data_IF_217269460108
#
_entry.id   IF_217269460108
#
_cell.length_a   1.000
_cell.length_b   1.000
_cell.length_c   1.000
_cell.angle_alpha   90.00
_cell.angle_beta   90.00
_cell.angle_gamma   90.00
#
_symmetry.space_group_name_H-M   'P 1'
#
loop_
_entity.id
_entity.type
_entity.pdbx_description
1 polymer ?
#
# COMPACT_ATOMS: atom_id res chain seq x y z
N UNK A 1 -58.60 10.23 -31.67
CA UNK A 1 -58.39 8.63 -31.44
C UNK A 1 -57.07 8.29 -32.53
N UNK A 2 -55.79 8.18 -32.20
CA UNK A 2 -55.29 8.05 -30.83
C UNK A 2 -53.94 7.78 -31.11
N UNK A 3 -52.85 8.49 -30.08
CA UNK A 3 -52.01 7.51 -29.57
C UNK A 3 -50.71 8.53 -31.17
N UNK A 4 -50.24 9.76 -30.78
CA UNK A 4 -48.95 10.34 -30.60
C UNK A 4 -47.69 9.58 -29.31
N UNK A 5 -47.32 8.55 -29.66
CA UNK A 5 -46.20 8.25 -28.82
C UNK A 5 -45.14 8.99 -28.11
N UNK A 6 -45.34 10.74 -27.59
CA UNK A 6 -44.12 11.22 -27.32
C UNK A 6 -43.28 10.96 -26.24
N UNK A 7 -42.18 10.09 -26.57
CA UNK A 7 -41.30 9.67 -25.21
C UNK A 7 -40.72 10.60 -25.22
N UNK A 8 -40.54 11.02 -23.99
CA UNK A 8 -39.34 12.79 -23.43
C UNK A 8 -38.20 12.10 -23.68
N UNK A 9 -37.12 12.50 -23.92
CA UNK A 9 -36.20 12.28 -24.37
C UNK A 9 -35.28 11.60 -23.16
N UNK A 10 -34.70 10.92 -22.76
CA UNK A 10 -34.03 10.68 -21.37
C UNK A 10 -32.99 11.75 -21.36
N UNK A 11 -33.10 12.12 -20.00
CA UNK A 11 -32.10 13.32 -19.71
C UNK A 11 -31.27 12.44 -19.37
N UNK A 12 -30.34 12.91 -20.24
CA UNK A 12 -28.69 12.67 -19.54
C UNK A 12 -28.64 13.13 -18.46
N UNK A 13 -28.41 12.39 -17.05
CA UNK A 13 -28.11 12.47 -16.11
C UNK A 13 -26.52 12.55 -15.70
N UNK A 14 -26.07 13.30 -16.24
CA UNK A 14 -24.78 13.60 -15.94
C UNK A 14 -24.21 13.37 -14.48
N UNK A 15 -23.78 11.72 -14.57
CA UNK A 15 -23.39 11.44 -13.49
C UNK A 15 -22.36 12.22 -12.57
N UNK A 16 -22.73 13.36 -12.24
CA UNK A 16 -21.86 14.36 -11.47
C UNK A 16 -21.28 13.06 -10.18
N UNK A 17 -19.84 12.64 -11.01
CA UNK A 17 -18.61 12.62 -10.37
C UNK A 17 -18.55 12.73 -8.95
N UNK A 18 -19.70 12.22 -8.19
CA UNK A 18 -19.45 12.60 -6.01
C UNK A 18 -18.27 12.51 -5.71
N UNK A 19 -17.38 12.91 -5.95
CA UNK A 19 -15.99 12.73 -5.66
C UNK A 19 -15.34 13.74 -4.50
N UNK A 20 -15.29 13.33 -3.74
CA UNK A 20 -16.42 14.55 -2.42
C UNK A 20 -14.86 14.85 -2.42
N UNK A 21 -14.50 16.67 -2.45
CA UNK A 21 -13.30 17.18 -2.59
C UNK A 21 -12.02 16.64 -1.70
N UNK A 22 -11.13 16.63 -2.91
CA UNK A 22 -9.88 15.74 -1.92
C UNK A 22 -9.69 16.81 -0.57
N UNK A 23 -9.22 15.60 0.47
CA UNK A 23 -8.47 16.18 1.69
C UNK A 23 -7.60 16.79 1.29
N UNK A 24 -7.21 18.39 2.00
CA UNK A 24 -5.71 18.55 2.30
C UNK A 24 -4.68 17.79 2.56
N UNK A 25 -4.00 17.35 2.15
CA UNK A 25 -2.98 16.11 2.73
C UNK A 25 -1.87 16.53 2.85
N UNK A 26 -1.02 17.06 3.96
CA UNK A 26 0.59 17.14 4.41
C UNK A 26 1.45 15.92 4.02
N UNK A 27 1.70 15.79 3.16
CA UNK A 27 2.68 14.29 2.89
C UNK A 27 3.58 14.51 3.59
N UNK A 28 4.39 15.24 3.87
CA UNK A 28 5.73 15.82 4.69
C UNK A 28 5.88 14.85 6.34
N UNK A 29 4.65 14.64 6.99
CA UNK A 29 4.91 14.01 8.18
C UNK A 29 5.21 12.63 8.27
N UNK A 30 4.07 12.01 7.30
CA UNK A 30 4.19 10.45 6.11
C UNK A 30 5.84 10.40 5.99
N UNK A 31 6.39 11.32 4.69
CA UNK A 31 7.27 10.72 4.02
C UNK A 31 8.36 10.96 5.10
N UNK A 32 8.40 11.28 6.19
CA UNK A 32 9.57 11.54 7.14
C UNK A 32 9.41 10.56 8.40
N UNK A 33 8.50 10.01 8.59
CA UNK A 33 8.43 8.61 9.16
C UNK A 33 9.19 7.33 8.70
N UNK A 34 8.38 7.35 6.71
CA UNK A 34 8.49 6.19 6.30
C UNK A 34 10.35 6.08 5.65
N UNK A 35 10.93 7.75 5.94
CA UNK A 35 12.08 7.48 5.50
C UNK A 35 13.21 7.44 6.44
N UNK A 36 12.45 7.64 8.14
CA UNK A 36 13.10 7.19 9.32
C UNK A 36 13.20 5.43 9.75
N UNK A 37 11.83 4.89 8.92
CA UNK A 37 11.67 3.47 8.88
C UNK A 37 12.37 2.62 7.96
N UNK A 38 12.75 3.52 7.14
CA UNK A 38 13.85 2.78 5.81
C UNK A 38 15.45 2.94 6.47
N UNK A 39 15.79 3.93 6.49
CA UNK A 39 17.03 4.08 7.99
C UNK A 39 17.07 3.07 8.64
N UNK A 40 16.68 3.13 10.06
CA UNK A 40 16.22 1.94 10.80
C UNK A 40 16.51 0.19 10.14
N UNK A 41 15.95 0.22 9.25
CA UNK A 41 15.88 -1.03 8.78
C UNK A 41 17.51 -1.36 8.12
N UNK A 42 18.16 -0.83 7.51
CA UNK A 42 19.78 -0.38 7.12
C UNK A 42 20.62 -0.54 8.36
N UNK A 43 20.28 0.51 9.58
CA UNK A 43 20.94 0.10 11.08
C UNK A 43 20.39 -1.54 11.48
N UNK A 44 19.36 -1.71 11.13
CA UNK A 44 19.30 -3.45 11.69
C UNK A 44 19.96 -4.12 10.89
N UNK A 45 20.17 -4.17 9.37
CA UNK A 45 20.87 -4.54 8.56
C UNK A 45 22.76 -4.95 9.09
N UNK A 46 22.81 -3.61 9.12
CA UNK A 46 24.18 -3.93 9.88
C UNK A 46 24.69 -4.39 11.17
N UNK A 47 23.76 -4.37 12.11
CA UNK A 47 23.93 -4.45 13.98
C UNK A 47 23.90 -6.67 13.39
N UNK A 48 22.29 -6.83 12.71
CA UNK A 48 21.72 -7.96 13.44
C UNK A 48 21.53 -8.76 12.37
N UNK A 49 21.78 -8.00 10.66
CA UNK A 49 21.57 -8.88 9.21
C UNK A 49 19.83 -8.67 9.19
N UNK A 50 19.99 -9.45 7.62
CA UNK A 50 18.54 -10.23 7.42
C UNK A 50 17.57 -10.16 8.28
N UNK A 51 17.87 -11.11 9.03
CA UNK A 51 17.04 -11.38 10.53
C UNK A 51 15.92 -10.41 10.94
N UNK A 52 16.68 -9.70 11.35
CA UNK A 52 16.13 -8.30 12.39
C UNK A 52 14.98 -7.29 11.39
N UNK A 53 15.71 -7.08 9.91
CA UNK A 53 14.74 -6.43 8.83
C UNK A 53 13.55 -7.36 8.51
N UNK A 54 13.86 -8.24 8.56
CA UNK A 54 12.40 -9.40 8.25
C UNK A 54 11.42 -9.26 9.44
N UNK A 55 12.04 -9.15 10.37
CA UNK A 55 10.94 -8.69 11.58
C UNK A 55 10.48 -7.80 11.66
N UNK A 56 11.16 -6.55 11.51
CA UNK A 56 10.46 -5.20 11.35
C UNK A 56 9.83 -5.24 10.30
N UNK A 57 9.93 -5.85 9.37
CA UNK A 57 9.23 -5.48 7.92
C UNK A 57 7.78 -6.48 7.70
N UNK A 58 7.69 -7.68 8.69
CA UNK A 58 6.71 -8.08 8.61
C UNK A 58 5.56 -7.53 9.87
N UNK A 59 6.07 -6.32 10.49
CA UNK A 59 5.38 -5.76 11.48
C UNK A 59 4.59 -5.17 10.70
N UNK A 60 5.56 -4.02 9.72
CA UNK A 60 4.42 -3.63 8.91
C UNK A 60 3.64 -4.11 7.96
N UNK A 61 3.85 -5.22 7.12
CA UNK A 61 3.31 -6.10 6.55
C UNK A 61 2.04 -6.21 7.29
N UNK A 62 1.85 -7.03 8.59
CA UNK A 62 0.53 -7.80 9.10
C UNK A 62 -0.44 -5.70 9.47
N UNK A 63 0.62 -5.06 9.54
CA UNK A 63 0.10 -3.23 9.57
C UNK A 63 -1.10 -3.24 8.10
N UNK A 64 -0.53 -3.70 7.50
CA UNK A 64 -0.89 -3.28 6.01
C UNK A 64 -1.91 -4.82 5.77
N UNK A 65 -1.64 -5.61 6.05
CA UNK A 65 -2.88 -6.71 5.83
C UNK A 65 -4.10 -5.92 6.92
N UNK A 66 -3.63 -5.81 7.96
CA UNK A 66 -5.16 -5.19 8.63
C UNK A 66 -5.94 -3.72 8.27
N UNK A 67 -4.82 -3.00 7.70
CA UNK A 67 -5.16 -1.87 7.28
C UNK A 67 -6.39 -2.39 6.11
N UNK A 68 -5.28 -3.47 4.95
CA UNK A 68 -6.32 -3.17 4.02
C UNK A 68 -7.69 -4.30 4.09
N UNK A 69 -7.74 -4.60 5.30
CA UNK A 69 -9.05 -5.38 5.52
C UNK A 69 -10.19 -4.05 5.92
N UNK A 70 -9.66 -3.21 6.48
CA UNK A 70 -10.17 -2.93 7.23
C UNK A 70 -11.22 -1.16 5.80
N UNK A 71 -9.97 -1.38 5.00
CA UNK A 71 -10.85 -0.64 3.67
C UNK A 71 -11.41 -0.89 2.93
N UNK A 72 -11.15 -1.92 2.59
CA UNK A 72 -12.30 -3.21 2.03
C UNK A 72 -13.72 -3.37 2.86
N UNK A 73 -13.53 -3.46 3.53
CA UNK A 73 -14.71 -3.77 4.42
C UNK A 73 -15.21 -2.52 4.91
N UNK A 74 -14.54 -1.36 4.83
CA UNK A 74 -15.48 0.00 5.94
C UNK A 74 -15.67 1.27 4.33
N UNK A 75 -14.68 1.11 3.61
CA UNK A 75 -14.97 2.30 2.18
C UNK A 75 -15.75 1.74 1.49
N UNK A 76 -16.99 3.07 0.93
CA UNK A 76 -17.58 2.69 -0.18
C UNK A 76 -16.89 2.61 -1.58
N UNK A 77 -15.75 3.51 -1.90
CA UNK A 77 -15.16 3.65 -3.11
C UNK A 77 -14.23 2.15 -3.10
N UNK A 78 -14.85 1.74 -4.48
CA UNK A 78 -14.20 0.69 -5.43
C UNK A 78 -12.76 0.84 -5.74
N UNK A 79 -12.28 2.18 -6.42
CA UNK A 79 -10.94 2.91 -6.63
C UNK A 79 -10.52 2.65 -5.05
N UNK A 80 -10.74 2.89 -3.56
CA UNK A 80 -9.59 2.91 -2.87
C UNK A 80 -9.38 2.35 -2.09
N UNK A 81 -10.41 0.61 -2.56
CA UNK A 81 -10.29 -0.84 -2.31
C UNK A 81 -9.20 -1.50 -3.16
N UNK A 82 -9.30 -1.59 -4.54
CA UNK A 82 -8.35 -1.90 -5.12
C UNK A 82 -7.32 -1.08 -5.13
N UNK A 83 -6.75 -0.31 -4.61
CA UNK A 83 -5.72 0.66 -4.54
C UNK A 83 -5.23 -0.14 -3.27
N UNK A 84 -5.89 -0.43 -2.20
CA UNK A 84 -5.29 -1.22 -0.77
C UNK A 84 -4.60 -2.52 -1.30
N UNK A 85 -5.61 -3.42 -2.21
CA UNK A 85 -5.16 -4.39 -2.20
C UNK A 85 -3.39 -5.11 -3.26
N UNK A 86 -3.77 -3.61 -4.27
CA UNK A 86 -2.36 -3.56 -4.73
C UNK A 86 -1.54 -3.00 -3.91
N UNK A 87 -1.49 -2.24 -3.30
CA UNK A 87 -0.58 -1.51 -2.20
C UNK A 87 -0.01 -3.16 -1.28
N UNK A 88 -1.26 -3.65 -1.08
CA UNK A 88 -1.00 -4.98 0.06
C UNK A 88 -0.03 -5.74 -0.61
N UNK A 89 -0.38 -6.15 -2.16
CA UNK A 89 0.16 -7.56 -3.24
C UNK A 89 1.01 -7.01 -3.31
N UNK A 90 2.14 -6.18 -3.61
CA UNK A 90 3.17 -5.39 -4.05
C UNK A 90 4.00 -5.70 -2.72
N UNK A 91 3.69 -5.10 -1.74
CA UNK A 91 4.36 -5.39 -0.42
C UNK A 91 4.98 -6.77 0.11
N UNK A 92 3.77 -7.64 0.09
CA UNK A 92 3.85 -8.92 0.28
C UNK A 92 4.67 -9.44 -1.02
N UNK A 93 4.75 -9.37 -2.29
CA UNK A 93 5.51 -9.91 -3.01
C UNK A 93 7.32 -9.38 -2.29
N UNK A 94 7.58 -7.74 -2.37
CA UNK A 94 8.79 -7.76 -1.93
C UNK A 94 9.20 -8.39 -0.83
N UNK A 95 8.32 -8.57 0.35
CA UNK A 95 8.44 -9.24 1.24
C UNK A 95 8.77 -10.50 1.39
N UNK A 96 8.38 -11.22 0.45
CA UNK A 96 8.87 -12.92 -0.22
C UNK A 96 10.14 -12.75 -0.34
N UNK A 97 10.40 -11.89 -1.54
CA UNK A 97 11.80 -11.85 -1.65
C UNK A 97 12.52 -11.70 -1.19
N UNK A 98 12.17 -10.51 0.17
CA UNK A 98 13.06 -10.25 1.16
C UNK A 98 13.60 -11.61 2.31
N UNK A 99 12.25 -11.98 2.65
CA UNK A 99 12.51 -13.32 3.03
C UNK A 99 13.22 -14.43 2.95
N UNK A 100 12.96 -14.63 1.23
CA UNK A 100 13.79 -15.85 0.63
C UNK A 100 15.19 -15.28 0.40
N UNK A 101 15.57 -14.32 -0.07
CA UNK A 101 17.11 -13.96 -0.02
C UNK A 101 17.49 -14.01 1.21
N UNK A 102 16.61 -13.16 2.02
CA UNK A 102 17.59 -12.76 3.71
C UNK A 102 17.98 -14.17 4.01
N UNK A 103 17.03 -14.87 4.33
CA UNK A 103 17.28 -16.43 4.90
C UNK A 103 18.64 -17.05 3.90
N UNK A 104 18.89 -17.22 3.01
CA UNK A 104 19.71 -17.85 1.77
C UNK A 104 21.12 -16.70 2.18
N UNK A 105 20.82 -16.00 2.41
CA UNK A 105 21.77 -15.22 2.87
C UNK A 105 22.53 -15.43 4.06
N UNK A 106 21.97 -15.24 4.52
CA UNK A 106 22.15 -15.59 6.46
C UNK A 106 22.39 -17.22 6.39
N UNK A 107 22.80 -18.26 5.68
CA UNK A 107 22.52 -19.36 5.93
C UNK A 107 24.04 -19.76 5.06
N UNK A 108 23.83 -19.39 3.43
CA UNK A 108 24.84 -19.72 2.45
C UNK A 108 25.30 -18.28 2.05
N UNK A 109 25.81 -17.46 2.64
CA UNK A 109 26.63 -16.00 2.49
C UNK A 109 25.67 -15.43 0.87
N UNK A 110 25.05 -16.23 0.28
CA UNK A 110 24.70 -15.92 -1.26
C UNK A 110 23.18 -15.73 -1.44
N UNK A 111 22.73 -15.09 -2.26
CA UNK A 111 20.89 -14.81 -2.84
C UNK A 111 20.91 -16.06 -3.43
N UNK A 112 19.80 -16.50 -3.38
CA UNK A 112 19.26 -17.92 -4.10
C UNK A 112 18.52 -17.74 -5.31
N UNK A 113 17.32 -16.57 -4.72
CA UNK A 113 16.40 -16.06 -5.87
C UNK A 113 17.02 -14.48 -6.58
N UNK A 114 16.50 -14.51 -7.46
CA UNK A 114 16.97 -12.89 -8.72
C UNK A 114 18.91 -12.80 -8.69
N UNK A 115 19.29 -14.09 -8.45
CA UNK A 115 21.02 -13.69 -8.07
C UNK A 115 21.22 -12.58 -8.88
N UNK A 116 20.64 -12.15 -9.93
CA UNK A 116 21.32 -10.95 -11.32
C UNK A 116 21.31 -9.21 -10.85
N UNK A 117 19.93 -9.41 -9.73
CA UNK A 117 19.15 -8.15 -9.22
C UNK A 117 19.59 -8.18 -7.24
N UNK A 118 20.61 -8.23 -6.75
CA UNK A 118 21.09 -8.63 -5.27
C UNK A 118 21.12 -7.57 -4.77
N UNK A 119 20.54 -6.12 -5.35
CA UNK A 119 20.60 -5.17 -5.09
C UNK A 119 19.05 -4.42 -4.14
N UNK A 120 18.06 -5.30 -5.02
CA UNK A 120 16.90 -5.74 -5.20
C UNK A 120 16.31 -6.20 -3.94
N UNK A 121 17.00 -7.25 -3.08
CA UNK A 121 16.88 -7.45 -1.57
C UNK A 121 16.77 -6.14 -0.56
N UNK A 122 18.22 -5.92 -0.70
CA UNK A 122 18.27 -4.49 -0.32
C UNK A 122 16.87 -3.31 -0.14
N UNK A 123 17.07 -3.03 -1.42
CA UNK A 123 15.80 -2.16 -1.62
C UNK A 123 14.46 -2.30 -1.70
N UNK A 124 14.06 -4.15 -0.92
CA UNK A 124 12.73 -4.73 -0.19
C UNK A 124 12.11 -3.22 0.80
N UNK A 125 12.79 -3.26 1.24
CA UNK A 125 12.06 -2.43 2.72
C UNK A 125 11.76 -0.59 2.26
N UNK A 126 12.16 -0.03 1.15
CA UNK A 126 11.41 0.67 0.79
C UNK A 126 10.94 0.40 -0.26
N UNK A 127 10.12 -0.45 -0.53
CA UNK A 127 9.52 -0.93 -1.40
C UNK A 127 8.18 -0.98 -0.45
N UNK A 128 8.17 -1.79 0.66
CA UNK A 128 7.19 -2.33 1.50
C UNK A 128 6.97 -1.13 2.02
N UNK A 129 7.67 -0.45 2.98
CA UNK A 129 7.11 1.02 3.37
C UNK A 129 6.46 2.10 2.27
N UNK A 130 6.64 2.00 1.18
CA UNK A 130 6.08 2.43 -0.01
C UNK A 130 4.30 2.49 0.09
N UNK A 131 4.28 1.09 0.52
CA UNK A 131 2.89 0.54 0.36
C UNK A 131 2.15 0.55 1.26
N UNK A 132 2.64 0.73 2.59
CA UNK A 132 2.20 1.38 3.73
C UNK A 132 1.92 3.17 3.57
N UNK A 133 3.08 3.67 2.93
CA UNK A 133 2.92 5.18 2.49
C UNK A 133 1.49 5.32 1.62
N UNK A 134 1.20 4.32 0.32
CA UNK A 134 0.04 4.47 -0.12
C UNK A 134 -1.50 3.93 0.76
N UNK A 135 -1.03 3.12 1.88
CA UNK A 135 -2.51 2.64 2.73
C UNK A 135 -2.45 4.03 3.59
N UNK A 136 -1.74 4.56 4.10
CA UNK A 136 -1.83 6.42 4.77
C UNK A 136 -2.66 7.17 4.00
N UNK A 137 -1.95 6.83 2.96
CA UNK A 137 -2.85 8.09 1.91
C UNK A 137 -4.33 7.67 1.51
N UNK A 138 -4.55 6.55 1.53
CA UNK A 138 -5.87 6.27 0.66
C UNK A 138 -6.92 6.36 2.32
N UNK A 139 -6.06 6.63 3.66
CA UNK A 139 -6.74 6.07 4.73
C UNK A 139 -7.22 7.40 5.16
N UNK A 140 -6.41 8.73 4.57
CA UNK A 140 -6.56 9.66 4.18
C UNK A 140 -7.09 10.88 3.70
N UNK A 141 -7.67 10.20 2.36
CA UNK A 141 -7.92 11.39 1.16
C UNK A 141 -9.73 10.29 1.26
N UNK A 142 -9.10 9.03 1.46
CA UNK A 142 -10.75 8.50 1.08
C UNK A 142 -11.80 7.41 2.64
N UNK A 143 -11.07 7.99 3.94
CA UNK A 143 -11.68 7.49 5.10
C UNK A 143 -12.97 8.32 5.44
N UNK A 144 -13.51 7.38 6.41
CA UNK A 144 -14.94 8.33 6.68
C UNK A 144 -14.70 9.37 7.11
N UNK A 145 -15.36 10.21 7.05
CA UNK A 145 -15.43 11.74 7.89
C UNK A 145 -16.07 11.44 9.16
N UNK A 146 -15.19 12.17 10.34
CA UNK A 146 -15.62 12.30 11.41
C UNK A 146 -16.93 13.00 11.70
N UNK A 147 -17.98 12.62 12.03
CA UNK A 147 -19.41 13.11 12.04
C UNK A 147 -19.14 13.95 12.79
N UNK A 148 -19.57 15.66 12.57
CA UNK A 148 -19.43 16.78 13.17
C UNK A 148 -20.72 16.44 14.40
#
# INVERSE_FOLDING_TARGET
MSDEDTTPPKSETKSESTRPPMRAFNPLVNYVFYTLAVLIAYVLFFLVGYPAVIAMMLFFVIQLIRDTVRVVHTYEYKFAKQAAVVNLGYSITFFLILVVNGFSYAQTGSFVFLTDFQDLTSWTPMFIMGGVFGMANIKRMWGPRPAY
#
